data_IF_138324801610
#
_entry.id   IF_138324801610
#
_cell.length_a   1.000
_cell.length_b   1.000
_cell.length_c   1.000
_cell.angle_alpha   90.00
_cell.angle_beta   90.00
_cell.angle_gamma   90.00
#
_symmetry.space_group_name_H-M   'P 1'
#
loop_
_entity.id
_entity.type
_entity.pdbx_description
1 polymer ?
#
# COMPACT_ATOMS: atom_id res chain seq x y z
N UNK A 1 1.36 -2.24 21.07
CA UNK A 1 2.38 -2.12 20.11
C UNK A 1 3.07 -3.09 20.90
N UNK A 2 4.46 -3.54 19.81
CA UNK A 2 5.19 -4.40 20.54
C UNK A 2 6.61 -3.65 20.69
N UNK A 3 7.00 -3.82 21.59
CA UNK A 3 7.91 -2.22 21.64
C UNK A 3 9.63 -3.56 22.01
N UNK A 4 9.34 -4.74 22.44
CA UNK A 4 10.14 -5.53 22.55
C UNK A 4 10.85 -6.41 20.83
N UNK A 5 10.12 -6.43 20.10
CA UNK A 5 10.51 -6.86 18.68
C UNK A 5 11.11 -5.57 17.71
N UNK A 6 10.71 -4.51 17.89
CA UNK A 6 11.38 -2.93 17.62
C UNK A 6 12.70 -2.92 17.96
N UNK A 7 12.99 -3.54 19.42
CA UNK A 7 14.19 -2.88 20.11
C UNK A 7 15.02 -3.77 19.68
N UNK A 8 15.18 -5.18 19.32
CA UNK A 8 15.52 -6.29 18.50
C UNK A 8 15.69 -5.79 17.07
N UNK A 9 15.07 -5.44 16.59
CA UNK A 9 14.96 -4.42 15.09
C UNK A 9 16.20 -3.50 15.10
N UNK A 10 16.45 -2.52 15.73
CA UNK A 10 16.97 -1.45 16.36
C UNK A 10 18.86 -1.71 16.57
N UNK A 11 18.23 -2.68 17.52
CA UNK A 11 20.06 -3.23 17.62
C UNK A 11 20.56 -3.63 16.40
N UNK A 12 20.29 -4.12 16.16
CA UNK A 12 20.63 -4.95 14.70
C UNK A 12 20.73 -4.08 13.65
N UNK A 13 20.67 -2.76 13.44
CA UNK A 13 20.69 -2.17 12.26
C UNK A 13 21.62 -0.95 12.85
N UNK A 14 21.87 -0.70 14.48
CA UNK A 14 22.97 0.30 14.98
C UNK A 14 24.14 0.30 14.19
N UNK A 15 24.62 1.93 13.45
CA UNK A 15 25.37 2.30 12.99
C UNK A 15 25.72 1.73 11.81
N UNK A 16 24.59 0.75 11.07
CA UNK A 16 24.81 0.23 10.19
C UNK A 16 24.51 1.44 8.55
N UNK A 17 23.61 2.33 9.10
CA UNK A 17 23.03 3.34 8.09
C UNK A 17 23.91 4.16 7.45
N UNK A 18 24.11 4.74 6.14
CA UNK A 18 24.25 5.88 5.78
C UNK A 18 23.33 6.64 5.34
N UNK A 19 23.46 7.81 6.11
CA UNK A 19 22.43 9.08 5.45
C UNK A 19 23.18 9.65 4.75
N UNK A 20 22.01 9.54 3.57
CA UNK A 20 22.11 10.31 2.27
C UNK A 20 21.65 11.53 1.78
N UNK A 21 21.84 12.75 1.69
CA UNK A 21 21.09 13.79 1.26
C UNK A 21 20.72 13.67 -0.20
N UNK A 22 19.89 13.67 -0.66
CA UNK A 22 19.33 13.41 -2.35
C UNK A 22 18.15 14.74 -2.72
N UNK A 23 19.20 15.12 -3.99
CA UNK A 23 18.78 16.26 -4.57
C UNK A 23 17.28 16.39 -5.53
N UNK A 24 16.36 14.98 -5.06
CA UNK A 24 15.04 15.01 -5.75
C UNK A 24 14.68 13.77 -4.68
N UNK A 25 12.94 13.48 -4.95
CA UNK A 25 12.27 12.89 -4.31
C UNK A 25 13.17 10.53 -4.63
N UNK A 26 13.23 10.30 -3.28
CA UNK A 26 13.43 9.05 -3.56
C UNK A 26 12.29 7.99 -4.56
N UNK A 27 12.86 7.29 -5.36
CA UNK A 27 11.50 6.24 -5.87
C UNK A 27 10.91 5.72 -4.52
N UNK A 28 11.97 5.22 -3.83
CA UNK A 28 11.44 4.14 -2.76
C UNK A 28 10.22 4.75 -2.00
N UNK A 29 9.94 6.57 -2.04
CA UNK A 29 9.14 7.40 -1.52
C UNK A 29 7.92 7.47 -2.45
N UNK A 30 7.63 6.94 -3.69
CA UNK A 30 6.25 7.36 -4.20
C UNK A 30 5.09 6.34 -3.83
N UNK A 31 5.42 4.97 -3.54
CA UNK A 31 4.27 4.77 -3.02
C UNK A 31 3.80 5.07 -1.38
N UNK A 32 4.35 5.62 -1.10
CA UNK A 32 3.84 6.49 0.40
C UNK A 32 3.37 7.51 -0.05
N UNK A 33 3.79 8.37 -0.74
CA UNK A 33 3.85 9.83 -0.81
C UNK A 33 2.28 9.84 -2.03
N UNK A 34 1.80 8.68 -2.87
CA UNK A 34 0.50 8.53 -3.65
C UNK A 34 -0.51 8.04 -2.49
N UNK A 35 -0.23 7.97 -1.09
CA UNK A 35 -1.26 7.37 -0.09
C UNK A 35 -1.97 8.86 0.04
N UNK A 36 -0.67 9.35 0.14
CA UNK A 36 -1.29 11.05 0.75
C UNK A 36 -2.07 11.90 0.09
N UNK A 37 -3.48 11.73 0.23
CA UNK A 37 -4.06 12.44 -0.51
C UNK A 37 -5.10 11.04 -1.56
N UNK A 38 -5.06 9.83 -0.87
CA UNK A 38 -6.30 8.50 -1.20
C UNK A 38 -7.29 9.25 0.06
N UNK A 39 -8.56 9.35 -0.63
CA UNK A 39 -9.58 9.53 0.34
C UNK A 39 -10.17 7.89 -0.23
N UNK A 40 -10.34 7.32 0.77
CA UNK A 40 -11.65 5.89 0.43
C UNK A 40 -13.32 6.33 -0.07
N UNK A 41 -13.09 6.58 -1.45
CA UNK A 41 -14.74 6.72 -2.13
C UNK A 41 -15.39 5.74 -1.23
N UNK A 42 -16.21 5.98 -0.52
CA UNK A 42 -17.41 4.89 -0.58
C UNK A 42 -18.08 4.68 -1.35
N UNK A 43 -18.27 3.49 -1.62
CA UNK A 43 -18.72 2.75 -2.94
C UNK A 43 -18.25 2.47 -3.88
N UNK A 44 -17.19 2.77 -4.02
CA UNK A 44 -15.72 2.33 -5.35
C UNK A 44 -15.62 1.10 -5.55
N UNK A 45 -15.04 0.49 -4.49
CA UNK A 45 -14.87 -1.18 -4.04
C UNK A 45 -16.29 -2.01 -4.46
N UNK A 46 -17.39 -1.64 -3.81
CA UNK A 46 -18.74 -2.06 -3.96
C UNK A 46 -18.91 -2.03 -5.63
N UNK A 47 -18.60 -0.79 -6.20
CA UNK A 47 -18.81 -0.70 -7.79
C UNK A 47 -17.93 -1.91 -8.73
N UNK A 48 -16.71 -2.02 -8.30
CA UNK A 48 -15.92 -3.25 -9.22
C UNK A 48 -16.25 -4.26 -8.89
N UNK A 49 -16.28 -4.42 -7.47
CA UNK A 49 -17.56 -5.97 -7.00
C UNK A 49 -18.48 -6.15 -7.84
N UNK A 50 -19.04 -5.57 -8.23
CA UNK A 50 -21.14 -5.15 -8.47
C UNK A 50 -20.12 -5.58 -9.73
N UNK A 51 -19.56 -4.74 -10.68
CA UNK A 51 -19.12 -5.53 -11.92
C UNK A 51 -17.89 -7.00 -12.13
N UNK A 52 -17.58 -7.34 -11.33
CA UNK A 52 -16.95 -8.22 -11.10
C UNK A 52 -17.80 -9.87 -11.35
N UNK A 53 -18.90 -9.33 -9.91
CA UNK A 53 -20.13 -9.87 -9.81
C UNK A 53 -21.41 -10.23 -11.02
N UNK A 54 -21.65 -9.05 -11.91
CA UNK A 54 -22.06 -9.10 -13.21
C UNK A 54 -21.38 -9.70 -14.67
N UNK A 55 -20.24 -9.67 -14.43
CA UNK A 55 -19.00 -10.46 -15.61
C UNK A 55 -19.70 -12.07 -14.94
N UNK A 56 -19.68 -12.13 -13.98
CA UNK A 56 -19.74 -13.79 -13.49
C UNK A 56 -21.31 -14.38 -13.72
N UNK A 57 -22.39 -13.58 -13.52
CA UNK A 57 -23.40 -13.30 -13.71
C UNK A 57 -23.74 -13.84 -15.48
N UNK A 58 -23.27 -13.02 -16.19
CA UNK A 58 -23.33 -12.94 -17.80
C UNK A 58 -22.72 -14.45 -18.25
N UNK A 59 -21.38 -15.00 -17.36
CA UNK A 59 -20.77 -16.30 -18.07
C UNK A 59 -21.19 -17.38 -17.06
N UNK A 60 -22.14 -17.25 -16.16
CA UNK A 60 -22.91 -18.30 -15.83
C UNK A 60 -24.21 -18.45 -16.76
N UNK A 61 -24.94 -17.31 -17.12
CA UNK A 61 -26.21 -17.15 -17.97
C UNK A 61 -25.38 -17.92 -19.68
N UNK A 62 -24.42 -17.63 -19.76
CA UNK A 62 -24.33 -18.75 -20.88
C UNK A 62 -24.51 -17.32 -22.13
N UNK A 63 -24.09 -16.50 -22.29
CA UNK A 63 -24.27 -15.04 -23.07
C UNK A 63 -23.12 -14.62 -23.05
#
# INVERSE_FOLDING_TARGET
LDVSRLAEMLSRVRGRIVHKHLDQISPLAIPVMLEIGKEPVNGGANETLLMEAADLVEEAMGR
#
